data_IF_098085553151
#
_entry.id   IF_098085553151
#
_cell.length_a   1.000
_cell.length_b   1.000
_cell.length_c   1.000
_cell.angle_alpha   90.00
_cell.angle_beta   90.00
_cell.angle_gamma   90.00
#
_symmetry.space_group_name_H-M   'P 1'
#
loop_
_entity.id
_entity.type
_entity.pdbx_description
1 polymer ?
#
# COMPACT_ATOMS: atom_id res chain seq x y z
N UNK A 1 -4.64 -30.15 0.15
CA UNK A 1 -4.24 -30.11 1.50
C UNK A 1 -2.93 -29.69 2.34
N UNK A 2 -1.57 -30.37 1.51
CA UNK A 2 -0.23 -29.82 1.33
C UNK A 2 -0.20 -28.57 1.22
N UNK A 3 -0.25 -27.75 0.57
CA UNK A 3 0.30 -26.25 -0.03
C UNK A 3 -0.87 -25.68 1.09
N UNK A 4 -2.11 -25.61 1.49
CA UNK A 4 -2.78 -24.70 2.65
C UNK A 4 -2.04 -24.59 4.07
N UNK A 5 -1.41 -25.31 4.26
CA UNK A 5 -0.77 -25.73 5.43
C UNK A 5 0.36 -24.57 5.67
N UNK A 6 1.16 -24.54 4.55
CA UNK A 6 2.42 -23.69 4.29
C UNK A 6 1.50 -22.09 3.86
N UNK A 7 0.40 -22.06 3.13
CA UNK A 7 -0.05 -20.74 2.69
C UNK A 7 -0.59 -19.77 3.57
N UNK A 8 -1.07 -20.74 4.64
CA UNK A 8 -2.08 -19.88 5.32
C UNK A 8 -0.58 -18.90 6.94
N UNK A 9 0.40 -19.56 7.04
CA UNK A 9 1.42 -19.14 7.76
C UNK A 9 2.11 -18.29 7.37
N UNK A 10 2.37 -18.01 5.96
CA UNK A 10 3.11 -16.43 4.90
C UNK A 10 2.39 -16.03 4.66
N UNK A 11 0.95 -15.97 5.05
CA UNK A 11 -0.53 -14.90 4.40
C UNK A 11 -0.65 -13.87 5.75
N UNK A 12 -0.35 -14.46 7.29
CA UNK A 12 -0.65 -14.46 8.29
C UNK A 12 0.89 -13.10 8.80
N UNK A 13 2.13 -13.64 8.30
CA UNK A 13 3.64 -12.98 8.07
C UNK A 13 3.42 -11.53 7.24
N UNK A 14 3.20 -11.79 6.00
CA UNK A 14 2.80 -10.99 5.21
C UNK A 14 1.87 -10.12 5.54
N UNK A 15 0.88 -10.01 6.45
CA UNK A 15 0.24 -8.94 6.76
C UNK A 15 0.72 -8.54 8.15
N UNK A 16 1.53 -9.05 9.06
CA UNK A 16 1.97 -8.34 10.18
C UNK A 16 3.67 -7.57 9.39
N UNK A 17 4.18 -7.86 8.79
CA UNK A 17 4.95 -7.35 7.86
C UNK A 17 4.55 -5.80 7.27
N UNK A 18 3.43 -6.04 6.46
CA UNK A 18 2.72 -5.45 6.05
C UNK A 18 2.23 -3.92 7.09
N UNK A 19 1.72 -4.22 8.18
CA UNK A 19 1.40 -2.64 9.09
C UNK A 19 2.67 -2.46 9.75
N UNK A 20 3.42 -3.37 10.26
CA UNK A 20 5.06 -2.83 10.20
C UNK A 20 5.78 -1.79 9.47
N UNK A 21 5.96 -2.42 8.12
CA UNK A 21 6.71 -1.99 7.20
C UNK A 21 6.22 -0.48 6.65
N UNK A 22 4.76 -0.40 6.15
CA UNK A 22 3.92 0.38 5.43
C UNK A 22 2.68 1.02 6.17
N UNK A 23 2.93 1.02 7.41
CA UNK A 23 2.26 1.87 8.21
C UNK A 23 2.97 2.40 9.96
N UNK A 24 3.72 1.31 10.08
CA UNK A 24 4.52 1.98 11.66
C UNK A 24 5.84 2.66 11.34
N UNK A 25 6.34 2.30 11.02
CA UNK A 25 7.97 2.83 10.25
C UNK A 25 7.54 3.93 9.50
N UNK A 26 6.76 4.40 8.10
CA UNK A 26 6.80 5.19 7.78
C UNK A 26 6.06 6.42 8.92
N UNK A 27 5.19 6.22 9.41
CA UNK A 27 4.66 7.47 10.52
C UNK A 27 5.87 7.41 11.20
N UNK A 28 6.69 6.81 12.38
CA UNK A 28 7.41 7.04 12.70
C UNK A 28 8.91 8.22 12.61
N UNK A 29 9.18 8.21 10.81
CA UNK A 29 9.64 8.69 10.01
C UNK A 29 9.28 10.01 9.25
N UNK A 30 7.84 9.92 9.33
CA UNK A 30 7.16 11.14 9.16
C UNK A 30 7.33 12.33 10.20
N UNK A 31 6.56 11.76 11.71
CA UNK A 31 7.22 12.66 12.58
C UNK A 31 8.47 12.85 13.13
N UNK A 32 9.28 12.10 12.72
CA UNK A 32 11.20 12.32 12.91
C UNK A 32 11.06 13.26 12.12
N UNK A 33 10.83 12.99 10.56
CA UNK A 33 10.96 14.68 9.63
C UNK A 33 10.68 15.65 9.66
N UNK A 34 9.33 15.39 10.21
CA UNK A 34 8.90 17.06 11.43
C UNK A 34 9.40 17.56 12.24
N UNK A 35 9.69 16.53 13.17
CA UNK A 35 10.77 17.39 14.17
C UNK A 35 12.07 17.91 13.80
N UNK A 36 12.37 17.21 12.63
CA UNK A 36 14.31 17.86 12.07
C UNK A 36 13.69 18.90 11.24
N UNK A 37 12.24 19.26 10.53
CA UNK A 37 12.14 20.01 9.55
C UNK A 37 12.86 19.78 8.27
N UNK A 38 12.75 18.44 8.22
CA UNK A 38 13.36 17.80 6.80
C UNK A 38 12.08 17.53 5.59
N UNK A 39 11.90 19.02 4.93
CA UNK A 39 10.62 18.79 4.08
C UNK A 39 10.89 18.20 3.29
N UNK A 40 11.73 17.55 2.25
CA UNK A 40 12.01 16.42 1.22
C UNK A 40 11.71 15.06 1.68
N UNK A 41 12.16 14.58 3.17
CA UNK A 41 11.56 13.32 3.40
C UNK A 41 9.92 13.70 3.87
N UNK A 42 9.50 14.92 4.61
CA UNK A 42 8.01 15.06 4.40
C UNK A 42 7.22 14.67 3.19
N UNK A 43 7.94 15.45 2.38
CA UNK A 43 7.06 15.54 0.93
C UNK A 43 7.07 14.12 0.19
N UNK A 44 8.04 13.54 0.26
CA UNK A 44 8.05 12.31 0.08
C UNK A 44 7.00 11.47 0.59
N UNK A 45 7.00 11.22 2.08
CA UNK A 45 6.39 10.45 2.78
C UNK A 45 4.93 11.16 2.75
N UNK A 46 4.74 12.00 2.32
CA UNK A 46 3.12 12.29 1.92
C UNK A 46 2.91 11.88 0.99
N UNK A 47 3.51 11.92 -0.28
CA UNK A 47 3.24 11.19 -1.46
C UNK A 47 3.19 9.67 -1.37
N UNK A 48 3.97 9.19 -0.63
CA UNK A 48 3.65 7.63 -0.03
C UNK A 48 2.48 7.25 0.50
N UNK A 49 2.15 8.13 1.76
CA UNK A 49 0.90 8.06 1.89
C UNK A 49 -0.62 7.92 0.95
N UNK A 50 -0.35 9.27 0.52
CA UNK A 50 -1.35 9.09 -0.56
C UNK A 50 -1.73 7.70 -1.31
N UNK A 51 -0.14 7.42 -1.98
CA UNK A 51 -0.81 5.93 -2.80
C UNK A 51 -0.56 4.62 -1.81
N UNK A 52 -0.12 4.74 -0.98
CA UNK A 52 -0.13 3.43 -0.09
C UNK A 52 -1.74 3.33 0.65
N UNK A 53 -2.29 4.20 0.75
CA UNK A 53 -3.79 4.26 0.90
C UNK A 53 -4.66 3.29 0.34
N UNK A 54 -4.14 2.86 -1.02
CA UNK A 54 -5.02 2.25 -1.52
C UNK A 54 -5.13 0.27 -0.79
N UNK A 55 -4.06 0.55 -0.12
CA UNK A 55 -3.53 -0.95 0.88
C UNK A 55 -5.04 -0.59 1.68
N UNK A 56 -5.38 0.48 2.36
CA UNK A 56 -6.04 0.76 3.28
C UNK A 56 -7.83 0.02 2.20
N UNK A 57 -8.29 1.04 1.33
CA UNK A 57 -9.13 0.46 0.34
C UNK A 57 -9.16 -0.89 0.20
N UNK A 58 -8.17 -1.29 -0.34
CA UNK A 58 -7.86 -2.86 -0.29
C UNK A 58 -8.16 -4.14 1.32
N UNK A 59 -7.93 -3.77 1.93
CA UNK A 59 -8.41 -4.41 3.05
C UNK A 59 -10.18 -4.57 3.62
N UNK A 60 -10.58 -2.96 2.80
CA UNK A 60 -12.42 -2.62 3.30
C UNK A 60 -13.12 -3.57 1.94
N UNK A 61 -12.33 -3.57 0.90
CA UNK A 61 -12.61 -4.38 -0.09
C UNK A 61 -12.75 -5.84 0.60
N UNK A 62 -11.72 -6.43 0.57
CA UNK A 62 -11.61 -7.67 1.10
C UNK A 62 -12.35 -8.12 2.68
N UNK A 63 -12.65 -7.99 3.42
CA UNK A 63 -13.74 -7.95 4.59
C UNK A 63 -14.75 -8.06 3.46
N UNK A 64 -15.96 -7.23 2.64
CA UNK A 64 -17.20 -7.42 1.55
C UNK A 64 -16.82 -8.48 0.89
N UNK A 65 -15.69 -9.46 0.41
CA UNK A 65 -15.29 -10.33 -0.52
C UNK A 65 -15.63 -9.53 -1.86
N UNK A 66 -15.40 -8.48 -2.22
CA UNK A 66 -15.60 -7.51 -3.50
C UNK A 66 -14.12 -8.18 -4.15
N UNK A 67 -14.57 -8.78 -5.26
CA UNK A 67 -13.28 -9.56 -6.09
C UNK A 67 -12.02 -8.58 -6.91
N UNK A 68 -12.50 -6.85 -6.12
CA UNK A 68 -11.72 -6.01 -6.83
C UNK A 68 -10.77 -5.77 -5.77
N UNK A 69 -10.69 -5.98 -4.77
CA UNK A 69 -9.77 -5.63 -3.15
C UNK A 69 -8.53 -6.82 -4.13
N UNK A 70 -8.72 -8.04 -4.50
CA UNK A 70 -7.22 -8.60 -5.11
C UNK A 70 -6.42 -7.69 -6.30
N UNK A 71 -6.94 -7.64 -6.85
CA UNK A 71 -6.29 -6.17 -8.05
C UNK A 71 -5.80 -5.46 -7.32
N UNK A 72 -6.34 -4.36 -6.85
CA UNK A 72 -6.43 -3.49 -5.77
C UNK A 72 -5.02 -3.23 -4.65
N UNK A 73 -4.59 -4.99 -4.20
CA UNK A 73 -3.53 -4.98 -3.63
C UNK A 73 -2.50 -5.11 -3.85
N UNK A 74 -2.50 -5.46 -5.31
CA UNK A 74 -1.56 -5.59 -6.18
C UNK A 74 -0.98 -4.44 -6.72
N UNK A 75 -1.98 -3.83 -7.07
CA UNK A 75 -1.91 -2.59 -7.75
C UNK A 75 -0.92 -2.02 -6.73
N UNK A 76 -1.72 -1.75 -5.71
CA UNK A 76 -0.60 -0.92 -4.58
C UNK A 76 0.77 -1.41 -4.34
N UNK A 77 0.89 -2.55 -4.68
CA UNK A 77 2.25 -2.79 -4.11
C UNK A 77 3.24 -2.61 -5.09
N UNK A 78 2.57 -2.44 -7.02
CA UNK A 78 3.57 -2.04 -7.76
C UNK A 78 3.54 -0.71 -7.71
N UNK A 79 2.84 0.62 -7.61
CA UNK A 79 2.98 1.92 -6.84
C UNK A 79 3.50 2.23 -6.14
N UNK A 80 3.40 1.78 -4.63
CA UNK A 80 4.41 2.24 -3.91
C UNK A 80 5.70 2.54 -4.12
N UNK A 81 6.57 1.64 -4.37
CA UNK A 81 8.05 1.46 -5.36
C UNK A 81 8.21 2.69 -6.37
N UNK A 82 7.42 2.42 -7.21
CA UNK A 82 7.20 3.69 -7.96
C UNK A 82 7.02 4.66 -7.71
N UNK A 83 6.15 5.27 -6.74
CA UNK A 83 6.22 6.58 -5.92
C UNK A 83 7.09 6.85 -4.94
N UNK A 84 7.99 6.36 -4.50
CA UNK A 84 9.16 6.43 -3.59
C UNK A 84 10.35 7.02 -4.73
N UNK A 85 10.29 6.50 -6.21
CA UNK A 85 11.56 6.04 -6.45
C UNK A 85 11.26 7.45 -7.83
N UNK A 86 10.25 7.46 -8.22
CA UNK A 86 9.93 8.41 -9.55
C UNK A 86 10.11 9.82 -9.50
N UNK A 87 10.25 10.63 -8.22
CA UNK A 87 10.52 11.99 -8.93
C UNK A 87 11.93 12.22 -7.97
N UNK A 88 12.68 13.08 -9.69
CA UNK A 88 13.92 13.47 -9.59
C UNK A 88 14.13 14.19 -8.76
N UNK A 89 13.73 15.35 -8.51
CA UNK A 89 13.68 16.73 -7.60
C UNK A 89 14.14 16.03 -6.08
N UNK A 90 13.14 15.44 -5.60
CA UNK A 90 12.83 14.45 -4.05
C UNK A 90 14.43 13.72 -4.03
N UNK A 91 14.68 13.28 -4.58
CA UNK A 91 15.75 12.11 -4.74
C UNK A 91 17.07 13.06 -4.90
N UNK A 92 17.31 13.86 -5.77
CA UNK A 92 18.41 15.18 -5.13
C UNK A 92 18.51 15.19 -4.18
N UNK A 93 17.52 15.94 -3.66
CA UNK A 93 17.29 16.82 -2.46
C UNK A 93 17.85 15.70 -1.08
N UNK A 94 17.11 14.75 -1.07
CA UNK A 94 17.92 13.76 -0.21
C UNK A 94 19.11 13.41 -0.30
N UNK A 95 19.61 12.93 -1.67
CA UNK A 95 21.22 12.66 -1.73
C UNK A 95 21.82 13.50 -1.47
N UNK A 96 21.49 15.03 -1.27
CA UNK A 96 22.78 15.82 -1.28
C UNK A 96 22.73 16.47 0.50
N UNK A 97 21.61 15.69 1.53
CA UNK A 97 21.64 16.53 2.63
C UNK A 97 22.67 15.60 3.25
N UNK A 98 23.25 15.76 4.56
CA UNK A 98 24.36 15.73 5.27
C UNK A 98 24.02 14.15 5.74
N UNK A 99 24.88 13.48 5.88
CA UNK A 99 24.94 12.02 6.26
C UNK A 99 24.26 12.17 7.90
N UNK A 100 23.36 11.36 8.28
CA UNK A 100 22.72 11.89 9.35
C UNK A 100 21.71 10.60 9.72
N UNK A 101 21.14 9.85 10.58
CA UNK A 101 20.90 8.61 11.27
C UNK A 101 19.37 8.69 10.83
N UNK A 102 18.43 10.27 10.50
CA UNK A 102 17.37 10.07 9.76
C UNK A 102 17.52 9.75 8.70
N UNK A 103 17.97 9.89 7.73
CA UNK A 103 18.67 10.10 5.89
C UNK A 103 18.64 8.48 6.13
N UNK A 104 20.10 7.82 6.96
CA UNK A 104 20.02 6.24 6.91
C UNK A 104 18.95 5.55 7.24
N UNK A 105 18.11 5.96 8.44
CA UNK A 105 16.84 4.98 8.51
C UNK A 105 15.91 5.08 7.27
N UNK A 106 15.63 6.28 6.70
CA UNK A 106 14.59 6.77 6.05
C UNK A 106 14.72 5.79 4.32
N UNK A 107 16.34 5.66 4.03
CA UNK A 107 17.15 5.13 3.06
C UNK A 107 17.01 3.94 3.26
N UNK A 108 16.86 3.58 4.51
CA UNK A 108 17.24 1.65 4.65
C UNK A 108 15.78 1.22 4.62
N UNK A 109 14.62 2.00 5.01
CA UNK A 109 13.05 1.88 4.94
C UNK A 109 12.90 1.97 3.72
N UNK A 110 12.82 2.36 2.73
CA UNK A 110 13.09 2.92 1.55
C UNK A 110 13.10 1.83 0.80
N UNK A 111 14.57 1.28 0.68
CA UNK A 111 14.82 -0.04 -0.15
C UNK A 111 14.16 -1.03 0.55
N UNK A 112 14.08 -1.64 1.93
CA UNK A 112 13.15 -2.54 2.57
C UNK A 112 11.59 -2.53 2.05
N UNK A 113 10.76 -1.51 1.84
CA UNK A 113 9.53 -1.48 1.28
C UNK A 113 9.71 -1.80 -0.23
N UNK A 114 10.83 -1.06 -0.78
CA UNK A 114 10.82 -1.79 -2.30
C UNK A 114 10.89 -3.31 -2.51
N UNK A 115 11.24 -3.97 -1.79
CA UNK A 115 12.29 -5.19 -1.90
C UNK A 115 10.84 -5.85 -1.02
N UNK A 116 10.16 -5.54 -0.24
CA UNK A 116 8.62 -6.15 0.22
C UNK A 116 7.49 -6.05 -0.90
N UNK A 117 7.54 -4.83 -1.37
CA UNK A 117 6.17 -4.93 -2.37
C UNK A 117 6.73 -5.21 -3.37
N UNK A 118 7.52 -5.95 -3.92
CA UNK A 118 8.27 -6.42 -5.53
C UNK A 118 7.47 -8.01 -4.78
N UNK A 119 7.99 -8.31 -3.82
CA UNK A 119 8.24 -9.91 -3.53
C UNK A 119 6.15 -9.83 -2.96
N UNK A 120 6.03 -9.26 -2.10
CA UNK A 120 4.55 -9.36 -2.42
C UNK A 120 3.82 -9.06 -3.50
N UNK A 121 4.28 -8.31 -4.59
CA UNK A 121 3.39 -8.05 -5.97
C UNK A 121 3.22 -9.57 -6.52
N UNK A 122 5.14 -10.04 -6.42
CA UNK A 122 4.93 -11.64 -7.13
C UNK A 122 4.19 -12.74 -6.49
N UNK A 123 4.41 -12.35 -5.00
CA UNK A 123 3.43 -13.82 -4.23
C UNK A 123 1.91 -13.77 -4.49
N UNK A 124 1.68 -12.02 -4.62
CA UNK A 124 -0.07 -12.00 -5.08
C UNK A 124 -0.51 -13.02 -6.45
N UNK A 125 0.11 -12.98 -7.40
CA UNK A 125 0.19 -13.69 -9.05
C UNK A 125 -0.89 -14.45 -8.78
N UNK A 126 -0.80 -15.80 -8.11
CA UNK A 126 -1.89 -16.56 -7.87
C UNK A 126 -2.84 -16.25 -7.57
N UNK A 127 -3.51 -15.27 -6.85
CA UNK A 127 -4.42 -14.70 -6.05
C UNK A 127 -5.15 -13.87 -7.02
N UNK A 128 -4.32 -13.15 -8.14
CA UNK A 128 -5.24 -12.74 -9.30
C UNK A 128 -6.64 -13.17 -9.80
N UNK A 129 -6.08 -15.06 -9.67
CA UNK A 129 -7.91 -15.46 -10.27
C UNK A 129 -8.85 -15.29 -9.86
N UNK A 130 -8.99 -14.80 -8.44
CA UNK A 130 -9.67 -14.56 -7.42
C UNK A 130 -10.50 -13.18 -7.77
N UNK A 131 -9.92 -12.50 -8.44
CA UNK A 131 -10.96 -11.64 -9.15
C UNK A 131 -11.86 -11.28 -10.38
N UNK A 132 -11.55 -12.61 -11.47
CA UNK A 132 -12.40 -12.74 -12.32
C UNK A 132 -12.94 -14.11 -12.41
N UNK A 133 -13.11 -14.80 -11.32
CA UNK A 133 -13.75 -16.03 -11.56
C UNK A 133 -14.21 -16.27 -9.95
N UNK A 134 -15.68 -15.84 -10.57
CA UNK A 134 -16.85 -16.06 -9.24
C UNK A 134 -16.95 -17.93 -7.93
N UNK A 135 -16.55 -18.76 -8.76
CA UNK A 135 -16.29 -19.96 -8.37
C UNK A 135 -14.70 -19.91 -8.10
N UNK A 136 -13.75 -19.51 -8.30
CA UNK A 136 -12.63 -19.39 -7.47
C UNK A 136 -12.82 -18.66 -6.32
N UNK A 137 -13.74 -17.57 -5.95
CA UNK A 137 -13.48 -17.23 -4.73
C UNK A 137 -14.23 -18.05 -3.40
N UNK A 138 -14.78 -18.58 -3.89
CA UNK A 138 -15.15 -20.03 -2.65
C UNK A 138 -13.91 -20.97 -2.55
N UNK A 139 -12.45 -20.70 -3.20
CA UNK A 139 -12.07 -21.97 -3.00
C UNK A 139 -10.74 -20.94 -1.74
N UNK A 140 -10.36 -22.17 -1.06
CA UNK A 140 -9.35 -22.20 0.26
C UNK A 140 -8.22 -21.40 0.04
N UNK A 141 -7.58 -21.26 -1.02
CA UNK A 141 -6.81 -20.08 -1.65
C UNK A 141 -7.27 -18.90 -1.71
N UNK A 142 -8.94 -18.32 -2.52
CA UNK A 142 -8.89 -17.37 -2.42
C UNK A 142 -9.60 -16.39 -0.97
N UNK A 143 -10.34 -17.21 0.14
CA UNK A 143 -10.67 -17.16 1.18
C UNK A 143 -9.50 -16.50 2.67
N UNK A 144 -7.92 -17.57 2.16
CA UNK A 144 -6.99 -17.47 3.00
C UNK A 144 -6.27 -16.15 3.13
N UNK A 145 -6.90 -15.08 1.73
CA UNK A 145 -6.16 -13.91 1.93
C UNK A 145 -7.11 -12.75 2.53
N UNK A 146 -8.88 -13.37 2.98
CA UNK A 146 -9.30 -12.46 3.55
C UNK A 146 -9.69 -13.14 5.09
N UNK A 147 -8.07 -13.55 5.70
CA UNK A 147 -8.65 -14.01 7.19
C UNK A 147 -8.28 -12.55 7.65
N UNK A 148 -6.81 -12.10 7.31
CA UNK A 148 -6.69 -11.30 8.53
C UNK A 148 -7.15 -9.63 7.71
N UNK A 149 -7.96 -9.16 6.70
CA UNK A 149 -8.91 -8.15 6.60
C UNK A 149 -10.36 -8.50 7.73
N UNK A 150 -10.50 -9.64 7.74
CA UNK A 150 -11.88 -9.93 8.81
C UNK A 150 -11.01 -9.70 10.02
N UNK A 151 -10.50 -10.45 10.45
CA UNK A 151 -9.36 -9.97 12.05
C UNK A 151 -9.74 -8.55 12.54
N UNK A 152 -8.83 -8.00 10.88
CA UNK A 152 -9.14 -6.46 11.55
C UNK A 152 -10.22 -5.70 11.77
N UNK A 153 -11.54 -6.02 11.04
CA UNK A 153 -12.83 -5.85 11.16
C UNK A 153 -13.17 -5.74 12.37
N UNK A 154 -12.87 -7.18 12.93
CA UNK A 154 -12.89 -7.49 14.79
C UNK A 154 -12.47 -6.86 15.46
N UNK A 155 -11.44 -5.82 15.25
CA UNK A 155 -10.60 -5.62 16.56
C UNK A 155 -11.29 -4.42 15.99
N UNK A 156 -11.24 -3.30 14.84
CA UNK A 156 -11.28 -1.57 14.79
C UNK A 156 -12.88 -1.56 14.41
N UNK A 157 -13.66 -2.59 13.76
CA UNK A 157 -15.05 -2.08 13.22
C UNK A 157 -15.93 -3.17 13.57
N UNK A 158 -15.57 -3.79 15.29
CA UNK A 158 -16.81 -4.80 15.50
C UNK A 158 -18.35 -5.13 15.32
N UNK A 159 -18.61 -3.90 15.30
CA UNK A 159 -20.30 -3.31 15.21
C UNK A 159 -20.86 -2.73 13.83
N UNK A 160 -19.62 -2.93 13.27
CA UNK A 160 -20.17 -2.40 11.54
C UNK A 160 -20.43 -4.28 10.18
N UNK A 161 -21.45 -3.23 9.47
CA UNK A 161 -21.39 -5.12 8.78
C UNK A 161 -20.44 -4.88 7.57
N UNK A 162 -19.80 -6.36 7.13
CA UNK A 162 -19.01 -6.24 6.21
C UNK A 162 -19.52 -5.33 4.84
N UNK A 163 -20.73 -5.31 4.79
CA UNK A 163 -21.08 -4.91 3.30
C UNK A 163 -21.13 -3.16 3.56
N UNK A 164 -21.14 -2.31 4.60
CA UNK A 164 -21.34 -1.32 4.94
C UNK A 164 -19.23 -0.66 4.74
N UNK A 165 -18.48 -1.67 5.17
CA UNK A 165 -17.64 -1.57 5.06
C UNK A 165 -16.62 -1.47 3.55
N UNK A 166 -17.65 -2.35 2.96
CA UNK A 166 -17.46 -2.40 1.43
C UNK A 166 -17.49 -2.00 0.97
N UNK A 167 -18.89 -0.76 1.22
CA UNK A 167 -19.67 0.08 0.50
C UNK A 167 -17.85 1.36 0.97
N UNK A 168 -17.92 1.58 1.97
CA UNK A 168 -16.62 2.71 2.09
C UNK A 168 -15.45 2.41 1.32
N UNK A 169 -15.17 1.10 0.72
CA UNK A 169 -14.18 0.96 0.06
C UNK A 169 -14.08 0.91 -0.94
N UNK A 170 -15.55 1.02 -1.39
CA UNK A 170 -15.72 1.22 -3.10
C UNK A 170 -15.76 2.61 -3.26
N UNK A 171 -16.50 3.24 -2.25
CA UNK A 171 -16.41 4.48 -2.83
C UNK A 171 -14.65 5.45 -2.17
N UNK A 172 -14.09 4.85 -1.72
CA UNK A 172 -12.54 5.26 -1.75
C UNK A 172 -11.68 5.07 -2.82
N UNK A 173 -12.27 3.91 -3.20
CA UNK A 173 -11.45 3.39 -4.72
C UNK A 173 -11.64 4.28 -5.67
N UNK A 174 -13.45 4.79 -5.47
CA UNK A 174 -13.74 5.51 -6.88
C UNK A 174 -12.56 6.78 -6.70
N UNK A 175 -12.72 7.41 -5.51
CA UNK A 175 -12.02 8.38 -5.15
C UNK A 175 -10.52 8.43 -5.59
N UNK A 176 -10.14 7.60 -4.83
CA UNK A 176 -8.73 7.60 -5.16
C UNK A 176 -8.14 7.06 -6.93
N UNK A 177 -9.09 6.40 -7.21
CA UNK A 177 -9.00 6.64 -8.80
C UNK A 177 -9.12 8.07 -9.84
N UNK A 178 -10.36 8.88 -9.78
CA UNK A 178 -10.15 9.83 -10.27
C UNK A 178 -9.59 10.69 -9.68
N UNK A 179 -8.64 10.61 -8.59
CA UNK A 179 -7.62 11.42 -8.13
C UNK A 179 -6.24 11.20 -9.13
N UNK A 180 -5.92 10.00 -8.75
CA UNK A 180 -4.86 9.23 -9.56
C UNK A 180 -4.95 9.87 -10.87
N UNK A 181 -5.96 9.27 -11.32
CA UNK A 181 -5.96 9.79 -13.18
C UNK A 181 -6.42 11.47 -13.70
N UNK A 182 -7.00 12.43 -12.49
CA UNK A 182 -6.65 13.69 -12.73
C UNK A 182 -4.92 13.88 -12.39
N UNK A 183 -4.85 13.03 -11.44
CA UNK A 183 -2.92 13.67 -11.62
C UNK A 183 -1.48 13.28 -12.57
N UNK A 184 -2.18 11.85 -13.42
CA UNK A 184 -1.64 10.75 -14.05
C UNK A 184 -1.91 11.65 -15.74
N UNK A 185 -2.76 12.71 -15.78
CA UNK A 185 -3.32 13.20 -16.92
C UNK A 185 -3.24 15.05 -16.92
N UNK A 186 -3.30 15.32 -16.26
CA UNK A 186 -3.23 16.44 -16.25
C UNK A 186 -1.59 17.22 -15.37
N UNK A 187 -1.42 16.61 -14.15
CA UNK A 187 -0.33 17.40 -13.52
C UNK A 187 0.98 16.11 -13.87
N UNK A 188 1.14 15.05 -14.35
CA UNK A 188 2.29 14.51 -14.75
C UNK A 188 3.15 14.59 -15.81
N UNK A 189 2.25 15.64 -17.01
CA UNK A 189 2.40 15.69 -18.33
C UNK A 189 3.11 17.25 -18.21
N UNK A 190 2.33 17.98 -17.40
CA UNK A 190 3.03 19.51 -16.63
C UNK A 190 3.98 19.16 -15.97
N UNK A 191 4.29 18.55 -14.88
CA UNK A 191 5.54 18.75 -13.83
C UNK A 191 6.75 17.54 -14.14
N UNK A 192 6.53 16.37 -15.14
CA UNK A 192 7.28 15.36 -15.16
C UNK A 192 7.67 14.64 -13.86
N UNK A 193 8.73 15.09 -13.82
CA UNK A 193 9.01 13.84 -12.97
C UNK A 193 9.68 14.88 -11.36
N UNK A 194 9.29 16.04 -11.36
CA UNK A 194 9.34 17.06 -10.15
C UNK A 194 8.15 17.09 -9.66
N UNK A 195 7.88 17.06 -8.23
CA UNK A 195 7.19 17.21 -7.21
C UNK A 195 6.65 18.14 -6.71
N UNK A 196 7.56 19.57 -7.33
CA UNK A 196 7.86 20.89 -7.17
C UNK A 196 6.85 21.40 -8.43
N UNK A 197 5.59 22.28 -7.87
CA UNK A 197 4.73 23.50 -9.19
C UNK A 197 6.27 24.34 -8.87
N UNK A 198 7.23 24.13 -10.27
CA UNK A 198 7.52 25.40 -11.25
C UNK A 198 6.71 26.45 -10.99
#
# INVERSE_FOLDING_TARGET
>A
MQNEVWLRPLVWMDYRLAVLFTVLVPLILLVWAFVQKDEAIQRLLTIYWRVSSLLAITVYLLIAAIPVGYISGTIARVLIPIALWFWIDLNEEIDDQPRGVLKLTFNSWRWAMTIYSVLGAIASIPFLQCAFSREALATPLCTILREPPLLFREYFHANSTPQFLGFLGVVGLIFYVVCLSYFVLFKLGKQGRSALPQ
#
